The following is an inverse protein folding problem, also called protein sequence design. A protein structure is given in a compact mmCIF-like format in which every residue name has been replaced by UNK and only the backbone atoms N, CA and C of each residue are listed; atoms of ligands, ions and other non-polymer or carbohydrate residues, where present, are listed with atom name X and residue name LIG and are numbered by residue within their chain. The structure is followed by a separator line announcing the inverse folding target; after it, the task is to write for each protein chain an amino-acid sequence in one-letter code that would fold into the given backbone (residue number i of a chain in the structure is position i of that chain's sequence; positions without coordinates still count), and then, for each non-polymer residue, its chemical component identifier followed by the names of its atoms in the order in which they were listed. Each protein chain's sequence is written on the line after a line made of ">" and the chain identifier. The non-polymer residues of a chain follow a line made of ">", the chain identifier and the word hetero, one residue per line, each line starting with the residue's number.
data_IF_557351924093
#
_entry.id   IF_557351924093
#
_cell.length_a   1.000
_cell.length_b   1.000
_cell.length_c   1.000
_cell.angle_alpha   90.00
_cell.angle_beta   90.00
_cell.angle_gamma   90.00
#
_symmetry.space_group_name_H-M   'P 1'
#
loop_
_entity.id
_entity.type
_entity.pdbx_description
1 polymer ?
#
# COMPACT_ATOMS: atom_id res chain seq x y z
N UNK A 1 3.23 18.20 6.17
CA UNK A 1 2.01 18.54 5.52
C UNK A 1 1.45 20.12 5.29
N UNK A 2 1.81 21.02 5.73
CA UNK A 2 1.77 21.95 5.65
C UNK A 2 2.40 23.03 4.72
N UNK A 3 3.58 22.80 4.91
CA UNK A 3 5.06 22.78 3.75
C UNK A 3 5.03 22.43 2.72
N UNK A 4 3.95 21.55 2.14
CA UNK A 4 4.09 21.08 0.93
C UNK A 4 2.42 21.16 0.07
N UNK A 5 1.90 21.83 0.89
CA UNK A 5 0.01 22.26 0.43
C UNK A 5 0.25 23.17 -0.82
N UNK A 6 1.39 23.62 -1.10
CA UNK A 6 1.09 24.48 -2.92
C UNK A 6 1.90 23.81 -3.65
N UNK A 7 1.90 22.46 -3.13
CA UNK A 7 2.84 21.58 -4.46
C UNK A 7 1.90 20.25 -4.81
N UNK A 8 1.74 19.69 -6.03
CA UNK A 8 0.98 18.34 -6.11
C UNK A 8 1.73 17.27 -5.72
N UNK A 9 0.92 16.57 -4.32
CA UNK A 9 1.32 15.91 -3.53
C UNK A 9 0.80 14.33 -3.99
N UNK A 10 1.03 13.17 -3.53
CA UNK A 10 0.78 12.43 -3.18
C UNK A 10 0.64 11.29 -1.83
N UNK A 11 -0.70 11.44 -1.10
CA UNK A 11 -0.49 10.68 0.29
C UNK A 11 -0.62 9.76 0.68
N UNK A 12 0.09 8.82 1.31
CA UNK A 12 0.02 7.41 1.20
C UNK A 12 -0.30 7.39 2.71
N UNK A 13 -1.31 6.45 3.01
CA UNK A 13 -2.15 6.19 3.94
C UNK A 13 -1.99 4.65 4.44
N UNK A 14 -2.36 4.41 5.62
CA UNK A 14 -1.82 3.33 6.14
C UNK A 14 -1.29 3.26 6.67
N UNK A 15 -0.36 2.21 7.33
CA UNK A 15 0.60 1.73 8.38
C UNK A 15 1.42 0.63 8.04
N UNK A 16 2.61 0.44 8.47
CA UNK A 16 3.00 -0.48 8.70
C UNK A 16 4.48 -0.43 9.95
N UNK A 17 5.60 -1.08 9.80
CA UNK A 17 6.69 -1.12 10.88
C UNK A 17 7.56 -0.69 10.69
N UNK A 18 8.48 -0.03 11.94
CA UNK A 18 9.58 0.82 11.47
C UNK A 18 10.52 0.32 10.64
N UNK A 19 11.45 0.68 9.23
CA UNK A 19 12.63 0.01 8.80
C UNK A 19 11.81 -1.26 8.08
N UNK A 20 10.80 -1.20 7.46
CA UNK A 20 10.24 -2.43 6.52
C UNK A 20 10.13 -3.44 7.76
N UNK A 21 10.02 -3.34 8.78
CA UNK A 21 9.27 -4.49 9.83
C UNK A 21 8.17 -4.55 9.16
N UNK A 22 7.16 -5.92 9.89
CA UNK A 22 5.67 -5.91 9.70
C UNK A 22 4.86 -5.50 10.55
N UNK A 23 3.80 -5.33 10.12
CA UNK A 23 2.68 -4.59 11.34
C UNK A 23 2.82 -5.42 12.75
N UNK A 24 3.35 -5.14 12.98
CA UNK A 24 3.43 -5.56 14.68
C UNK A 24 2.75 -4.63 15.77
N UNK A 25 1.68 -5.22 16.23
CA UNK A 25 1.34 -4.41 17.75
C UNK A 25 1.03 -5.23 19.28
N UNK A 26 2.12 -4.98 19.75
CA UNK A 26 2.52 -5.66 21.14
C UNK A 26 0.96 -5.82 21.53
N UNK A 27 -0.40 -4.95 21.49
CA UNK A 27 -1.40 -5.27 22.26
C UNK A 27 -2.14 -5.96 21.25
N UNK A 28 -1.84 -6.59 20.53
CA UNK A 28 -2.69 -7.72 19.45
C UNK A 28 -2.10 -8.81 19.46
N UNK A 29 -0.80 -8.53 19.31
CA UNK A 29 -0.01 -9.90 19.18
C UNK A 29 0.78 -10.83 20.04
N UNK A 30 0.91 -9.73 20.99
CA UNK A 30 0.93 -10.79 22.29
C UNK A 30 -0.06 -10.88 23.27
N UNK A 31 -1.10 -10.59 22.88
CA UNK A 31 -2.51 -10.80 23.43
C UNK A 31 -2.56 -12.51 23.28
N UNK A 32 -1.97 -13.30 24.31
CA UNK A 32 -2.42 -15.03 24.25
C UNK A 32 -3.38 -15.35 24.34
N UNK A 33 -4.52 -14.66 24.74
CA UNK A 33 -6.52 -14.60 24.99
C UNK A 33 -7.07 -14.79 23.59
N UNK A 34 -6.10 -13.85 22.78
CA UNK A 34 -6.71 -14.05 20.78
C UNK A 34 -6.72 -15.21 20.23
N UNK A 35 -7.51 -15.61 19.41
CA UNK A 35 -7.43 -16.63 18.23
C UNK A 35 -6.58 -15.96 16.82
N UNK A 36 -5.90 -16.84 16.53
CA UNK A 36 -5.49 -15.75 15.18
C UNK A 36 -6.18 -15.37 14.46
N UNK A 37 -7.84 -15.67 14.09
CA UNK A 37 -8.46 -14.69 13.54
C UNK A 37 -9.15 -13.70 14.11
N UNK A 38 -8.98 -13.72 15.23
CA UNK A 38 -9.28 -12.30 16.22
C UNK A 38 -8.58 -11.45 16.20
N UNK A 39 -7.25 -11.69 16.50
CA UNK A 39 -6.00 -10.83 15.89
C UNK A 39 -6.11 -10.19 14.10
N UNK A 40 -6.25 -10.92 13.52
CA UNK A 40 -6.37 -10.36 12.15
C UNK A 40 -7.57 -9.65 12.22
N UNK A 41 -8.81 -9.79 12.70
CA UNK A 41 -10.00 -9.21 12.90
C UNK A 41 -9.56 -7.59 13.38
N UNK A 42 -8.95 -7.55 14.76
CA UNK A 42 -8.60 -6.54 15.09
C UNK A 42 -7.46 -5.40 14.41
N UNK A 43 -6.26 -6.52 14.16
CA UNK A 43 -5.46 -5.68 13.54
C UNK A 43 -6.34 -4.67 12.03
N UNK A 44 -7.10 -5.64 11.04
CA UNK A 44 -7.86 -4.57 10.56
C UNK A 44 -8.71 -3.68 10.64
N UNK A 45 -9.37 -3.50 11.99
CA UNK A 45 -10.44 -2.76 12.28
C UNK A 45 -9.21 -1.48 12.73
N UNK A 46 -7.95 -2.02 13.44
CA UNK A 46 -6.75 -0.95 14.02
C UNK A 46 -6.19 0.07 12.70
N UNK A 47 -6.05 -0.85 11.21
CA UNK A 47 -5.71 -0.06 10.83
C UNK A 47 -6.48 0.65 9.70
N UNK A 48 -8.04 0.37 9.66
CA UNK A 48 -9.04 1.08 9.06
C UNK A 48 -9.03 2.73 9.68
N UNK A 49 -9.30 2.28 11.33
CA UNK A 49 -9.27 3.28 12.11
C UNK A 49 -8.24 4.48 11.72
N UNK A 50 -7.05 4.06 11.80
CA UNK A 50 -5.68 5.13 11.27
C UNK A 50 -5.87 5.34 10.07
N UNK A 51 -6.51 4.54 8.89
CA UNK A 51 -6.49 5.45 7.75
C UNK A 51 -7.79 6.40 7.86
N UNK A 52 -8.95 6.07 8.59
CA UNK A 52 -9.51 7.62 9.01
C UNK A 52 -8.99 8.92 8.93
N UNK A 53 -8.71 8.12 10.16
CA UNK A 53 -7.74 9.47 11.53
C UNK A 53 -6.88 10.13 10.60
N UNK A 54 -5.99 9.75 9.71
CA UNK A 54 -5.15 9.82 8.75
C UNK A 54 -5.48 11.33 7.80
N UNK A 55 -6.92 10.38 6.96
CA UNK A 55 -7.42 11.00 6.44
C UNK A 55 -8.29 12.39 6.89
N UNK A 56 -8.84 12.37 8.04
CA UNK A 56 -9.19 13.58 9.18
C UNK A 56 -8.66 14.65 9.25
N UNK A 57 -7.12 14.20 9.56
CA UNK A 57 -5.75 14.58 9.50
C UNK A 57 -5.48 15.78 8.47
N UNK A 58 -5.73 15.16 6.99
CA UNK A 58 -5.46 15.40 5.43
C UNK A 58 -6.48 17.03 5.11
N UNK A 59 -7.84 16.70 5.58
CA UNK A 59 -8.85 17.34 5.88
C UNK A 59 -8.75 18.68 6.68
N UNK A 60 -8.40 18.49 7.64
CA UNK A 60 -8.10 19.76 8.71
C UNK A 60 -6.99 20.87 8.39
N UNK A 61 -5.55 20.15 7.76
CA UNK A 61 -4.74 20.78 7.97
C UNK A 61 -5.06 21.05 6.23
N UNK A 62 -5.15 20.78 5.27
CA UNK A 62 -5.61 21.45 3.62
C UNK A 62 -6.46 22.05 3.59
N UNK A 63 -7.44 22.37 4.36
CA UNK A 63 -8.77 22.70 4.48
C UNK A 63 -9.73 21.15 3.54
N UNK A 64 -10.78 21.51 3.60
CA UNK A 64 -12.09 20.74 2.82
C UNK A 64 -12.05 20.67 1.35
N UNK A 65 -11.90 21.36 0.85
CA UNK A 65 -11.88 21.70 -0.52
C UNK A 65 -10.41 20.96 -1.15
N UNK A 66 -9.65 20.81 -0.43
CA UNK A 66 -7.87 20.35 -1.14
C UNK A 66 -8.22 19.60 -0.20
N UNK A 67 -8.38 18.83 1.05
CA UNK A 67 -8.14 17.86 1.21
C UNK A 67 -9.64 16.81 1.25
N UNK A 68 -10.04 16.70 0.21
CA UNK A 68 -11.38 15.99 -0.74
C UNK A 68 -10.48 16.08 -1.79
N UNK A 69 -9.69 16.51 -2.67
CA UNK A 69 -9.00 16.68 -4.00
C UNK A 69 -7.54 16.06 -3.59
N UNK A 70 -7.16 15.96 -2.58
CA UNK A 70 -5.91 15.22 -2.17
C UNK A 70 -5.82 13.82 -2.98
N UNK A 71 -4.69 13.13 -3.67
CA UNK A 71 -4.33 11.98 -3.75
C UNK A 71 -3.72 11.37 -3.30
N UNK A 72 -4.54 10.36 -2.86
CA UNK A 72 -4.24 9.20 -1.86
C UNK A 72 -4.22 7.73 -2.19
N UNK A 73 -2.87 7.18 -1.78
CA UNK A 73 -3.10 5.73 -1.76
C UNK A 73 -2.33 5.03 -1.06
N UNK A 74 -2.74 3.93 -1.36
CA UNK A 74 -3.02 2.79 0.15
C UNK A 74 -1.96 1.72 -0.83
N UNK A 75 -0.81 1.05 -0.11
CA UNK A 75 -0.21 0.06 -0.58
C UNK A 75 -0.39 -1.33 0.05
N UNK A 76 -1.14 -2.38 -0.18
CA UNK A 76 -1.52 -3.80 0.14
C UNK A 76 0.06 -4.43 0.01
N UNK A 77 1.31 -4.37 0.63
CA UNK A 77 2.34 -5.04 0.30
C UNK A 77 2.85 -5.90 1.62
N UNK A 78 3.38 -7.11 1.61
CA UNK A 78 3.56 -8.09 2.64
C UNK A 78 2.37 -9.17 3.16
N UNK A 79 2.47 -8.60 4.71
CA UNK A 79 1.34 -8.89 5.70
C UNK A 79 -0.14 -8.10 5.54
N UNK A 80 0.03 -6.46 5.13
CA UNK A 80 -0.73 -5.79 4.74
C UNK A 80 -1.64 -6.27 3.50
N UNK A 81 -0.88 -7.22 2.75
CA UNK A 81 -1.47 -7.56 1.38
C UNK A 81 -2.95 -8.71 2.12
N UNK A 82 -2.23 -9.58 3.07
CA UNK A 82 -3.20 -10.73 3.92
C UNK A 82 -4.70 -9.83 4.62
N UNK A 83 -4.24 -8.73 5.23
CA UNK A 83 -5.00 -7.99 5.95
C UNK A 83 -6.16 -7.39 4.77
N UNK A 84 -5.66 -6.65 3.75
CA UNK A 84 -6.81 -6.61 2.66
C UNK A 84 -7.34 -7.60 2.21
N UNK A 85 -7.18 -9.15 1.86
CA UNK A 85 -7.50 -10.21 1.00
C UNK A 85 -8.39 -10.42 2.42
N UNK A 86 -7.83 -10.10 3.66
CA UNK A 86 -9.05 -10.50 4.97
C UNK A 86 -10.12 -9.81 5.44
N UNK A 87 -10.23 -8.72 4.08
CA UNK A 87 -11.32 -7.96 4.21
C UNK A 87 -11.35 -6.43 4.79
N UNK A 88 -9.79 -5.89 4.71
CA UNK A 88 -9.58 -4.35 5.64
C UNK A 88 -10.34 -4.05 4.52
N UNK A 89 -11.24 -2.51 4.81
CA UNK A 89 -12.03 -1.47 3.92
C UNK A 89 -11.41 -0.35 3.52
N UNK A 90 -11.08 -0.32 2.15
CA UNK A 90 -10.43 0.91 1.64
C UNK A 90 -11.16 2.15 1.05
N UNK A 91 -11.12 3.27 1.85
CA UNK A 91 -12.16 4.09 1.04
C UNK A 91 -11.96 4.46 -0.70
N UNK A 92 -12.66 3.81 -1.25
CA UNK A 92 -13.28 3.90 -2.78
C UNK A 92 -12.50 5.11 -3.52
N UNK A 93 -12.09 6.13 -2.99
CA UNK A 93 -11.45 7.46 -3.82
C UNK A 93 -9.73 7.40 -3.85
N UNK A 94 -9.72 6.30 -3.06
CA UNK A 94 -7.78 5.70 -2.34
C UNK A 94 -7.09 4.91 -3.37
N UNK A 95 -6.20 5.22 -4.19
CA UNK A 95 -5.93 4.27 -4.94
C UNK A 95 -5.22 3.40 -4.55
N UNK A 96 -5.56 2.22 -5.07
CA UNK A 96 -4.30 1.34 -4.60
C UNK A 96 -3.43 0.73 -5.32
N UNK A 97 -1.88 1.16 -4.74
CA UNK A 97 -0.73 0.75 -5.30
C UNK A 97 -0.32 -1.04 -5.26
N UNK A 98 -0.71 -1.85 -6.24
CA UNK A 98 -0.06 -2.96 -6.16
C UNK A 98 1.41 -2.84 -6.52
N UNK A 99 2.31 -3.91 -5.79
CA UNK A 99 3.46 -3.79 -5.68
C UNK A 99 4.39 -5.55 -6.24
N UNK A 100 5.38 -5.68 -7.30
CA UNK A 100 6.09 -6.67 -7.54
C UNK A 100 6.30 -7.75 -6.48
N UNK A 101 7.11 -8.56 -6.64
CA UNK A 101 7.93 -8.92 -5.41
C UNK A 101 9.69 -9.26 -5.95
N UNK A 102 10.42 -9.79 -4.98
CA UNK A 102 11.96 -9.31 -5.31
C UNK A 102 12.43 -9.91 -6.49
N UNK A 103 11.59 -10.91 -7.39
CA UNK A 103 12.01 -11.43 -8.94
C UNK A 103 11.26 -10.06 -10.39
N UNK A 104 10.43 -9.42 -9.39
CA UNK A 104 10.14 -8.52 -10.61
C UNK A 104 8.54 -8.99 -11.19
N UNK A 105 7.58 -10.25 -10.90
CA UNK A 105 6.43 -10.81 -10.81
C UNK A 105 5.56 -9.99 -9.96
N UNK A 106 4.66 -9.49 -10.46
CA UNK A 106 3.38 -9.11 -9.77
C UNK A 106 2.56 -10.45 -9.00
N UNK A 107 2.69 -10.21 -8.07
CA UNK A 107 2.35 -11.21 -6.66
C UNK A 107 0.28 -11.15 -7.00
N UNK A 108 -0.45 -10.37 -6.87
CA UNK A 108 -1.38 -10.09 -7.09
C UNK A 108 -1.77 -8.90 -8.50
N UNK A 109 -2.86 -8.97 -8.77
CA UNK A 109 -3.58 -8.18 -9.90
C UNK A 109 -4.79 -7.58 -9.48
N UNK A 110 -5.62 -6.43 -9.51
CA UNK A 110 -6.63 -5.77 -8.91
C UNK A 110 -7.92 -7.06 -9.85
N UNK A 111 -8.55 -7.21 -8.76
CA UNK A 111 -10.05 -8.08 -9.34
C UNK A 111 -10.37 -7.12 -9.99
N UNK A 112 -12.02 -8.09 -10.93
CA UNK A 112 -13.18 -7.33 -11.64
C UNK A 112 -13.56 -6.09 -10.58
N UNK A 113 -13.73 -6.14 -9.57
CA UNK A 113 -14.51 -4.81 -8.47
C UNK A 113 -13.65 -3.86 -8.38
N UNK A 114 -12.20 -4.18 -8.12
CA UNK A 114 -10.69 -3.21 -7.64
C UNK A 114 -10.68 -2.57 -8.89
N UNK A 115 -11.09 -3.20 -10.16
CA UNK A 115 -10.60 -2.31 -11.40
C UNK A 115 -11.62 -0.90 -11.68
N UNK A 116 -12.96 -1.51 -10.81
CA UNK A 116 -13.92 0.11 -10.84
C UNK A 116 -13.97 1.47 -10.07
N UNK A 117 -12.79 0.68 -9.16
CA UNK A 117 -12.60 1.89 -7.87
C UNK A 117 -12.17 3.16 -8.59
N UNK A 118 -13.04 4.18 -7.90
CA UNK A 118 -13.07 5.34 -7.98
C UNK A 118 -11.63 5.98 -8.05
N UNK A 119 -10.84 6.02 -7.24
CA UNK A 119 -9.50 5.87 -7.04
C UNK A 119 -8.27 5.05 -7.63
N UNK A 120 -8.59 3.61 -8.54
CA UNK A 120 -8.17 3.43 -9.63
C UNK A 120 -7.06 2.65 -8.66
N UNK A 121 -5.94 1.98 -9.62
CA UNK A 121 -4.79 1.33 -9.39
C UNK A 121 -3.62 1.71 -9.67
N UNK A 122 -2.59 1.60 -9.13
CA UNK A 122 -1.15 2.17 -9.51
C UNK A 122 -0.40 0.66 -9.20
N UNK A 123 0.49 1.12 -9.81
CA UNK A 123 2.28 -0.01 -9.94
C UNK A 123 3.22 0.43 -9.13
N UNK A 124 3.63 -0.23 -8.11
CA UNK A 124 4.99 0.05 -7.47
C UNK A 124 6.07 -1.16 -7.94
N UNK A 125 6.65 -1.19 -8.86
CA UNK A 125 7.60 -2.06 -9.24
C UNK A 125 9.27 -1.31 -9.04
N UNK A 126 10.07 -2.16 -8.34
CA UNK A 126 11.54 -2.45 -8.07
C UNK A 126 12.33 -2.66 -9.61
N UNK A 127 12.56 -1.49 -9.71
CA UNK A 127 13.95 -1.25 -11.22
C UNK A 127 15.01 -2.11 -10.38
N UNK A 128 15.30 -1.70 -8.92
CA UNK A 128 16.48 -2.27 -8.38
C UNK A 128 15.79 -2.89 -7.27
N UNK A 129 16.62 -3.91 -7.10
CA UNK A 129 16.29 -4.72 -5.32
C UNK A 129 17.91 -4.11 -4.56
N UNK A 130 17.88 -3.30 -3.23
CA UNK A 130 18.69 -3.11 -2.21
C UNK A 130 18.60 -4.41 -1.73
N UNK A 131 19.97 -4.88 -1.37
CA UNK A 131 20.31 -5.82 -0.01
C UNK A 131 19.68 -5.45 1.36
N UNK A 132 20.20 -6.45 1.97
CA UNK A 132 19.79 -6.48 3.53
C UNK A 132 20.82 -5.10 4.12
N UNK A 133 20.60 -4.26 4.94
CA UNK A 133 21.52 -3.55 5.55
C UNK A 133 22.99 -4.50 6.40
N UNK A 134 24.07 -3.60 5.91
CA UNK A 134 25.07 -4.38 5.80
C UNK A 134 25.65 -5.09 5.02
N UNK A 135 24.88 -4.99 3.30
CA UNK A 135 25.29 -5.92 2.51
C UNK A 135 25.62 -4.91 1.69
N UNK A 136 26.13 -5.22 0.58
CA UNK A 136 26.99 -4.20 -0.82
C UNK A 136 25.15 -3.42 -1.78
N UNK A 137 25.00 -2.47 -2.07
CA UNK A 137 23.63 -2.01 -3.02
C UNK A 137 23.99 -2.71 -3.96
N UNK A 138 23.06 -3.04 -5.09
CA UNK A 138 23.18 -3.54 -6.44
C UNK A 138 22.21 -2.47 -6.81
N UNK A 139 22.48 -1.06 -7.37
CA UNK A 139 22.40 -0.58 -8.16
C UNK A 139 21.60 -1.26 -9.52
N UNK A 140 21.59 -2.45 -10.02
CA UNK A 140 21.06 -3.18 -11.21
C UNK A 140 20.30 -3.92 -11.01
N UNK A 141 19.08 -3.17 -11.71
CA UNK A 141 18.33 -4.53 -12.07
C UNK A 141 18.76 -5.86 -12.44
N UNK A 142 18.41 -6.84 -12.00
CA UNK A 142 19.03 -7.78 -11.87
C UNK A 142 17.43 -8.75 -12.86
N UNK A 143 16.77 -8.31 -13.32
CA UNK A 143 15.58 -9.00 -13.80
C UNK A 143 15.58 -8.21 -15.44
N UNK A 144 15.77 -9.31 -15.96
CA UNK A 144 16.00 -8.68 -17.59
C UNK A 144 15.06 -7.94 -18.29
N UNK A 145 14.99 -6.99 -19.24
CA UNK A 145 13.82 -5.94 -19.79
C UNK A 145 12.61 -6.75 -20.65
N UNK A 146 12.63 -8.27 -21.04
CA UNK A 146 11.84 -8.65 -21.60
C UNK A 146 10.38 -9.12 -20.37
N UNK A 147 10.87 -10.24 -19.18
CA UNK A 147 10.17 -10.31 -18.05
C UNK A 147 9.35 -8.56 -17.79
N UNK A 148 10.37 -7.76 -17.32
CA UNK A 148 9.85 -6.46 -17.10
C UNK A 148 8.47 -6.19 -17.97
N UNK A 149 9.17 -5.89 -19.09
CA UNK A 149 7.99 -5.58 -20.25
C UNK A 149 7.04 -6.36 -19.87
N UNK A 150 6.60 -7.56 -20.13
CA UNK A 150 5.76 -8.11 -19.82
C UNK A 150 4.74 -8.46 -19.19
N UNK A 151 5.41 -8.03 -17.29
CA UNK A 151 4.94 -8.08 -16.38
C UNK A 151 3.76 -6.33 -16.42
N UNK A 152 4.45 -5.49 -16.67
CA UNK A 152 3.93 -3.72 -17.14
C UNK A 152 3.04 -3.89 -18.43
N UNK A 153 3.15 -4.88 -19.14
CA UNK A 153 2.20 -4.74 -20.31
C UNK A 153 0.87 -5.39 -19.50
N UNK A 154 0.91 -6.65 -18.61
CA UNK A 154 -0.31 -7.09 -18.23
C UNK A 154 -0.60 -6.25 -16.71
N UNK A 155 -0.24 -4.99 -16.25
CA UNK A 155 -0.49 -4.09 -15.54
C UNK A 155 -1.31 -3.41 -16.49
N UNK A 156 -1.06 -3.01 -17.39
CA UNK A 156 -1.98 -2.09 -18.50
C UNK A 156 -3.38 -2.84 -18.86
N UNK A 157 -3.03 -4.22 -19.54
CA UNK A 157 -4.51 -4.84 -19.67
C UNK A 157 -5.21 -4.84 -18.44
N UNK A 158 -4.69 -4.85 -17.46
CA UNK A 158 -5.93 -4.72 -15.79
C UNK A 158 -5.98 -3.42 -15.06
N UNK A 159 -5.73 -2.89 -16.11
CA UNK A 159 -6.14 -0.91 -16.25
C UNK A 159 -5.59 -0.43 -14.75
N UNK A 160 -4.45 -0.43 -14.77
CA UNK A 160 -3.22 0.00 -13.96
C UNK A 160 -3.38 1.52 -14.58
N UNK A 161 -3.28 2.71 -13.94
CA UNK A 161 -3.43 3.81 -14.23
C UNK A 161 -1.75 4.20 -14.04
#
# INVERSE_FOLDING_TARGET
>A
MEMNQDYEVCYTVGMRGIHDSGFVTETIDQDASLTPQERTEKKIKLLEKVICDQRQILTEVLGEDKGKKAVQTFIPYKEVLDLYDGGLQIPEDVTLIWVDDNFGYMRRYPQKEERKRRGGNGLYYHSSYWASPGMSYLFFNSISLAPTGNELKKCLDQRFR
#
